data_IF_622328523010
#
_entry.id   IF_622328523010
#
_cell.length_a   1.000
_cell.length_b   1.000
_cell.length_c   1.000
_cell.angle_alpha   90.00
_cell.angle_beta   90.00
_cell.angle_gamma   90.00
#
_symmetry.space_group_name_H-M   'P 1'
#
loop_
_entity.id
_entity.type
_entity.pdbx_description
1 polymer ?
#
# COMPACT_ATOMS: atom_id res chain seq x y z
N UNK A 1 4.14 13.00 43.13
CA UNK A 1 4.61 12.79 42.05
C UNK A 1 5.04 13.74 41.67
N UNK A 2 5.83 13.97 40.28
CA UNK A 2 5.61 15.29 39.51
C UNK A 2 4.65 14.87 38.17
N UNK A 3 3.71 15.50 37.77
CA UNK A 3 2.94 15.30 36.88
C UNK A 3 3.65 15.30 35.69
N UNK A 4 3.82 14.11 34.63
CA UNK A 4 4.43 13.70 33.39
C UNK A 4 3.73 15.01 32.38
N UNK A 5 4.76 15.43 31.74
CA UNK A 5 4.21 16.33 30.83
C UNK A 5 3.00 16.36 29.65
N UNK A 6 2.21 16.48 29.12
CA UNK A 6 1.00 15.84 28.04
C UNK A 6 2.29 15.71 26.79
N UNK A 7 2.96 16.13 26.53
CA UNK A 7 3.56 15.71 24.93
C UNK A 7 4.45 14.48 25.33
N UNK A 8 4.90 13.82 26.32
CA UNK A 8 6.02 12.98 26.93
C UNK A 8 4.65 11.64 27.13
N UNK A 9 3.67 12.07 27.47
CA UNK A 9 2.41 11.00 28.06
C UNK A 9 1.93 10.71 26.62
N UNK A 10 1.76 11.25 25.37
CA UNK A 10 1.36 11.42 24.43
C UNK A 10 2.49 9.96 23.45
N UNK A 11 3.55 10.73 24.00
CA UNK A 11 4.53 10.14 23.14
C UNK A 11 5.02 8.32 23.47
N UNK A 12 4.72 8.01 24.66
CA UNK A 12 4.56 6.91 25.25
C UNK A 12 3.11 6.27 24.83
N UNK A 13 2.01 7.31 25.00
CA UNK A 13 0.64 5.90 24.11
C UNK A 13 1.09 5.73 23.10
N UNK A 14 1.62 6.70 22.49
CA UNK A 14 2.02 6.53 20.57
C UNK A 14 2.83 4.87 20.56
N UNK A 15 3.76 5.00 21.11
CA UNK A 15 4.74 4.15 21.04
C UNK A 15 4.05 2.79 21.46
N UNK A 16 3.28 2.79 22.68
CA UNK A 16 2.86 1.89 23.52
C UNK A 16 1.66 1.11 22.82
N UNK A 17 0.83 1.56 21.51
CA UNK A 17 -0.44 1.21 20.62
C UNK A 17 0.36 0.74 19.48
N UNK A 18 1.29 1.52 19.13
CA UNK A 18 2.13 0.77 17.86
C UNK A 18 3.02 -0.08 17.96
N UNK A 19 3.82 -0.67 19.36
CA UNK A 19 4.26 -1.73 19.38
C UNK A 19 2.91 -2.84 20.13
N UNK A 20 2.30 -2.28 20.52
CA UNK A 20 0.79 -3.42 20.69
C UNK A 20 0.30 -3.99 19.29
N UNK A 21 -0.17 -3.21 18.86
CA UNK A 21 -0.37 -3.19 17.30
C UNK A 21 0.38 -4.15 16.47
N UNK A 22 1.76 -3.54 16.11
CA UNK A 22 2.77 -4.77 15.50
C UNK A 22 2.64 -6.20 15.92
N UNK A 23 2.71 -5.93 17.21
CA UNK A 23 2.66 -7.42 17.97
C UNK A 23 0.99 -8.48 17.69
N UNK A 24 0.02 -7.64 17.98
CA UNK A 24 -1.15 -7.94 17.55
C UNK A 24 -0.89 -8.77 15.76
N UNK A 25 -0.63 -7.69 14.95
CA UNK A 25 -0.62 -8.47 13.53
C UNK A 25 -0.20 -9.52 13.15
N UNK A 26 1.52 -9.46 13.78
CA UNK A 26 2.21 -10.54 14.12
C UNK A 26 1.90 -11.57 14.16
N UNK A 27 1.04 -11.92 15.35
CA UNK A 27 0.82 -12.63 16.47
C UNK A 27 -0.56 -13.46 15.75
N UNK A 28 -1.47 -12.53 15.07
CA UNK A 28 -1.96 -13.44 14.54
C UNK A 28 -2.84 -13.58 13.35
N UNK A 29 -1.98 -13.49 12.53
CA UNK A 29 -1.93 -14.21 11.15
C UNK A 29 -2.04 -12.75 10.23
N UNK A 30 -2.89 -11.83 10.66
CA UNK A 30 -3.04 -10.84 9.96
C UNK A 30 -2.96 -10.57 8.53
N UNK A 31 -1.12 -10.42 8.88
CA UNK A 31 -0.54 -10.03 7.96
C UNK A 31 -0.62 -11.26 6.87
N UNK A 32 -0.59 -12.46 6.62
CA UNK A 32 -0.76 -13.10 5.31
C UNK A 32 -2.15 -13.53 4.96
N UNK A 33 -3.13 -13.05 5.89
CA UNK A 33 -4.40 -12.79 5.59
C UNK A 33 -4.49 -11.80 4.75
N UNK A 34 -4.07 -10.64 5.07
CA UNK A 34 -4.11 -9.58 4.45
C UNK A 34 -3.71 -9.94 2.51
N UNK A 35 -2.17 -9.87 2.94
CA UNK A 35 -1.86 -10.67 1.64
C UNK A 35 -2.32 -11.08 0.90
N UNK A 36 -2.99 -12.54 0.80
CA UNK A 36 -4.05 -13.35 0.50
C UNK A 36 -5.05 -12.37 0.25
N UNK A 37 -5.60 -12.19 0.66
CA UNK A 37 -7.44 -11.17 0.40
C UNK A 37 -6.36 -10.11 -0.80
N UNK A 38 -5.89 -9.07 -0.37
CA UNK A 38 -5.08 -8.14 -1.31
C UNK A 38 -4.56 -9.72 -2.76
N UNK A 39 -4.04 -10.10 -2.84
CA UNK A 39 -3.45 -11.06 -3.90
C UNK A 39 -4.94 -11.54 -4.62
N UNK A 40 -6.27 -11.47 -3.90
CA UNK A 40 -7.12 -12.23 -4.46
C UNK A 40 -7.95 -10.83 -4.96
N UNK A 41 -8.18 -9.48 -4.27
CA UNK A 41 -8.77 -8.24 -5.07
C UNK A 41 -7.53 -7.87 -6.04
N UNK A 42 -6.69 -7.57 -6.28
CA UNK A 42 -5.82 -7.19 -6.91
C UNK A 42 -5.97 -7.67 -7.93
N UNK A 43 -5.90 -9.46 -8.29
CA UNK A 43 -5.90 -9.72 -9.63
C UNK A 43 -7.25 -9.32 -10.32
N UNK A 44 -8.26 -9.80 -9.01
CA UNK A 44 -10.39 -9.57 -9.81
C UNK A 44 -9.77 -7.88 -10.48
N UNK A 45 -9.41 -7.16 -9.37
CA UNK A 45 -9.50 -6.27 -10.28
C UNK A 45 -8.24 -5.29 -11.39
N UNK A 46 -6.87 -5.49 -11.85
CA UNK A 46 -6.73 -5.32 -12.23
C UNK A 46 -5.53 -6.89 -13.38
N UNK A 47 -6.22 -7.43 -13.60
CA UNK A 47 -6.13 -9.03 -14.34
C UNK A 47 -5.59 -8.31 -15.90
N UNK A 48 -6.87 -7.28 -16.42
CA UNK A 48 -7.07 -7.15 -17.68
C UNK A 48 -6.68 -5.13 -17.85
N UNK A 49 -6.43 -4.20 -16.71
CA UNK A 49 -6.04 -3.11 -16.81
C UNK A 49 -5.14 -2.43 -17.68
N UNK A 50 -4.31 -3.93 -18.40
CA UNK A 50 -2.63 -3.59 -18.92
C UNK A 50 -3.23 -4.22 -20.21
N UNK A 51 -3.99 -3.29 -21.69
CA UNK A 51 -4.58 -4.25 -22.66
C UNK A 51 -3.38 -5.52 -23.54
N UNK A 52 -2.34 -5.47 -23.07
CA UNK A 52 -1.69 -6.19 -23.94
C UNK A 52 -0.65 -7.04 -23.00
N UNK A 53 -0.94 -7.29 -21.85
CA UNK A 53 -0.54 -7.85 -20.54
C UNK A 53 -2.11 -8.58 -19.68
N UNK A 54 -1.95 -9.56 -19.34
CA UNK A 54 -2.60 -10.52 -18.26
C UNK A 54 -1.99 -10.07 -16.85
N UNK A 55 -2.11 -9.81 -15.81
CA UNK A 55 -1.78 -9.29 -14.45
C UNK A 55 -1.97 -10.50 -13.48
N UNK A 56 -1.65 -10.65 -12.56
CA UNK A 56 -1.66 -11.99 -11.44
C UNK A 56 -1.05 -11.43 -10.65
N UNK A 57 -1.65 -11.74 -9.60
CA UNK A 57 -0.72 -11.19 -8.08
C UNK A 57 -0.94 -12.84 -7.28
N UNK A 58 0.29 -12.87 -6.88
CA UNK A 58 0.64 -14.49 -5.79
C UNK A 58 1.11 -14.01 -5.09
N UNK A 59 0.62 -14.60 -2.87
CA UNK A 59 1.15 -14.30 -1.87
C UNK A 59 2.65 -15.17 -2.45
N UNK A 60 3.67 -14.74 -1.80
CA UNK A 60 4.99 -15.43 -1.57
C UNK A 60 5.63 -15.42 -0.27
N UNK A 61 5.03 -16.97 0.66
CA UNK A 61 5.85 -17.48 1.52
C UNK A 61 7.02 -17.49 1.67
N UNK A 62 8.03 -17.09 0.78
CA UNK A 62 9.03 -17.58 1.35
C UNK A 62 10.18 -16.06 1.25
N UNK A 63 9.57 -15.23 1.12
CA UNK A 63 10.33 -13.44 1.38
C UNK A 63 9.61 -12.79 2.53
N UNK A 64 10.82 -12.87 3.73
CA UNK A 64 9.59 -11.79 4.73
C UNK A 64 9.74 -10.36 4.57
N UNK A 65 10.11 -9.71 3.19
CA UNK A 65 10.26 -8.18 2.96
C UNK A 65 9.07 -8.21 1.84
N UNK A 66 8.56 -9.39 1.06
CA UNK A 66 7.98 -8.97 -0.28
C UNK A 66 7.09 -10.45 0.23
N UNK A 67 5.55 -9.47 -0.01
CA UNK A 67 4.78 -11.00 0.54
C UNK A 67 3.91 -10.76 -0.73
N UNK A 68 4.03 -10.33 -1.70
CA UNK A 68 3.12 -10.57 -3.27
C UNK A 68 4.05 -10.62 -3.89
N UNK A 69 4.16 -11.25 -5.20
CA UNK A 69 4.56 -11.49 -6.44
C UNK A 69 3.31 -10.47 -7.67
N UNK A 70 3.79 -10.02 -8.32
CA UNK A 70 3.30 -9.02 -9.47
C UNK A 70 4.10 -10.10 -10.35
N UNK A 71 2.75 -10.91 -11.46
CA UNK A 71 2.83 -11.26 -12.66
C UNK A 71 2.44 -10.97 -13.83
N UNK A 72 2.76 -10.78 -14.86
CA UNK A 72 2.57 -10.30 -15.98
C UNK A 72 3.10 -11.52 -17.21
N UNK A 73 1.75 -11.48 -18.26
CA UNK A 73 2.05 -12.42 -18.95
C UNK A 73 1.75 -11.86 -20.54
N UNK A 74 2.00 -11.46 -21.42
CA UNK A 74 2.03 -11.17 -22.36
C UNK A 74 1.14 -12.20 -23.10
N UNK A 75 -0.16 -10.87 -23.23
CA UNK A 75 -1.27 -12.19 -23.81
C UNK A 75 -0.58 -12.52 -25.83
N UNK A 76 0.12 -11.75 -26.45
CA UNK A 76 0.27 -11.64 -28.00
C UNK A 76 1.05 -12.92 -27.45
N UNK A 77 2.31 -13.11 -27.09
CA UNK A 77 3.56 -14.13 -27.17
C UNK A 77 2.48 -15.51 -26.17
N UNK A 78 1.62 -15.10 -25.39
CA UNK A 78 0.76 -15.80 -24.68
C UNK A 78 0.31 -16.93 -26.08
N UNK A 79 -0.42 -16.25 -27.01
CA UNK A 79 -1.55 -16.88 -27.67
C UNK A 79 -0.58 -17.70 -28.72
N UNK A 80 0.49 -16.80 -29.16
CA UNK A 80 1.28 -17.26 -30.17
C UNK A 80 2.20 -18.74 -29.96
N UNK A 81 2.34 -18.79 -28.73
CA UNK A 81 2.87 -20.07 -28.04
C UNK A 81 2.03 -21.14 -27.81
N UNK A 82 0.80 -20.58 -27.63
CA UNK A 82 -0.54 -21.79 -27.73
C UNK A 82 -0.72 -22.34 -29.34
N UNK A 83 -0.47 -21.43 -30.04
CA UNK A 83 -0.86 -21.94 -31.11
C UNK A 83 0.19 -22.72 -31.79
N UNK A 84 1.40 -22.52 -31.41
CA UNK A 84 2.59 -23.05 -31.93
C UNK A 84 2.27 -24.60 -30.80
N UNK A 85 2.11 -24.65 -29.52
CA UNK A 85 1.64 -25.99 -29.41
C UNK A 85 0.91 -26.66 -29.91
N UNK A 86 -0.69 -26.56 -30.08
CA UNK A 86 -1.67 -27.05 -30.48
C UNK A 86 -1.47 -27.74 -32.15
N UNK A 87 -0.08 -26.74 -32.47
CA UNK A 87 0.11 -27.37 -34.37
C UNK A 87 0.97 -28.56 -33.73
N UNK A 88 1.43 -28.94 -32.80
CA UNK A 88 2.20 -30.27 -32.63
C UNK A 88 1.69 -31.35 -31.77
N UNK A 89 0.02 -31.32 -30.98
CA UNK A 89 -0.30 -31.75 -30.69
C UNK A 89 0.29 -31.60 -28.98
N UNK A 90 0.97 -30.80 -28.31
CA UNK A 90 1.10 -30.16 -27.12
C UNK A 90 0.27 -29.23 -26.15
N UNK A 91 0.14 -29.41 -25.25
CA UNK A 91 -0.13 -28.87 -23.84
C UNK A 91 -0.34 -28.20 -23.52
N UNK A 92 1.53 -28.33 -23.12
CA UNK A 92 2.24 -27.90 -22.44
C UNK A 92 2.64 -26.19 -23.18
N UNK A 93 2.40 -25.37 -22.84
CA UNK A 93 2.80 -23.94 -23.04
C UNK A 93 3.82 -23.20 -21.97
N UNK A 94 5.47 -23.29 -22.02
CA UNK A 94 5.89 -22.66 -21.55
C UNK A 94 6.05 -21.41 -22.06
N UNK A 95 5.55 -20.22 -20.96
CA UNK A 95 5.22 -18.72 -20.94
C UNK A 95 6.19 -17.80 -20.18
N UNK A 96 7.01 -17.13 -20.61
CA UNK A 96 7.71 -16.35 -19.46
C UNK A 96 7.09 -15.34 -19.00
N UNK A 97 7.28 -15.25 -17.66
CA UNK A 97 6.68 -14.41 -16.78
C UNK A 97 7.60 -13.50 -16.33
N UNK A 98 7.08 -11.56 -16.24
CA UNK A 98 7.66 -11.15 -16.00
C UNK A 98 6.99 -10.90 -14.44
N UNK A 99 7.77 -11.29 -13.05
CA UNK A 99 7.31 -11.22 -12.10
C UNK A 99 8.50 -9.94 -11.05
N UNK A 100 7.37 -9.08 -10.70
CA UNK A 100 7.89 -8.39 -10.07
C UNK A 100 7.64 -8.31 -8.17
N UNK A 101 8.32 -8.30 -7.39
CA UNK A 101 8.05 -8.43 -5.79
C UNK A 101 7.47 -6.65 -5.40
N UNK A 102 6.32 -7.34 -4.31
CA UNK A 102 5.69 -5.98 -3.93
C UNK A 102 5.41 -6.76 -2.30
N UNK A 103 5.43 -5.71 -1.42
CA UNK A 103 5.49 -5.49 -0.24
C UNK A 103 3.97 -5.40 0.58
N UNK A 104 2.63 -5.87 0.91
CA UNK A 104 1.56 -5.05 1.15
C UNK A 104 2.17 -4.71 2.64
N UNK A 105 2.94 -4.76 3.13
CA UNK A 105 3.36 -5.02 4.46
C UNK A 105 3.50 -3.46 4.53
N UNK A 106 4.70 -2.70 4.05
CA UNK A 106 5.49 -1.27 4.23
C UNK A 106 4.45 -0.40 3.09
N UNK A 107 3.53 -1.11 2.01
CA UNK A 107 2.64 0.05 1.60
C UNK A 107 1.03 0.02 2.03
N UNK A 108 0.65 -0.65 2.93
CA UNK A 108 -0.55 -0.81 3.30
C UNK A 108 -0.51 -0.72 4.87
N UNK A 109 0.20 -2.09 5.28
CA UNK A 109 -0.26 -2.16 6.65
C UNK A 109 0.47 -1.49 7.54
N UNK A 110 1.89 -0.90 7.41
CA UNK A 110 2.47 0.07 8.13
C UNK A 110 1.61 1.36 8.71
N UNK A 111 1.89 1.87 7.44
CA UNK A 111 1.18 3.15 7.50
C UNK A 111 -0.09 3.22 8.06
N UNK A 112 -0.64 2.37 7.79
CA UNK A 112 -2.20 2.22 9.06
C UNK A 112 -2.38 1.40 10.03
N UNK A 113 -1.18 0.84 10.56
CA UNK A 113 -0.97 0.71 12.09
C UNK A 113 -0.25 1.67 12.42
N UNK A 114 0.19 2.82 11.76
CA UNK A 114 1.28 4.04 12.51
C UNK A 114 0.24 5.09 13.01
N UNK A 115 -0.79 5.56 11.32
CA UNK A 115 -1.74 6.45 11.64
C UNK A 115 -3.13 5.59 12.81
N UNK A 116 -3.12 4.73 12.90
CA UNK A 116 -4.48 3.99 14.20
C UNK A 116 -3.49 4.22 15.43
N UNK A 117 -2.09 3.89 15.80
CA UNK A 117 -1.19 4.21 16.69
C UNK A 117 -1.55 6.02 17.55
N UNK A 118 -0.89 6.69 16.33
CA UNK A 118 -1.50 8.31 16.36
C UNK A 118 -2.76 8.40 16.98
N UNK A 119 -3.95 8.08 16.02
CA UNK A 119 -5.46 8.45 16.89
C UNK A 119 -5.73 7.60 18.00
N UNK A 120 -5.49 6.63 18.11
CA UNK A 120 -5.52 5.89 19.74
C UNK A 120 -4.54 6.74 20.71
N UNK A 121 -3.38 6.97 20.78
CA UNK A 121 -2.90 7.91 21.02
C UNK A 121 -3.48 9.72 21.76
N UNK A 122 -3.72 10.21 20.94
CA UNK A 122 -4.32 11.03 20.74
C UNK A 122 -5.50 12.00 21.33
N UNK A 123 -5.53 12.92 22.29
CA UNK A 123 -6.11 13.17 23.63
C UNK A 123 -7.35 13.89 23.26
N UNK A 124 -8.47 13.19 22.34
CA UNK A 124 -9.58 13.89 22.18
C UNK A 124 -10.67 12.75 22.30
N UNK A 125 -12.40 13.52 22.26
CA UNK A 125 -13.47 12.59 22.75
C UNK A 125 -13.24 11.46 21.67
N UNK A 126 -14.50 10.19 21.84
CA UNK A 126 -14.27 9.27 21.36
C UNK A 126 -15.09 9.50 19.84
N UNK A 127 -16.24 9.95 19.67
CA UNK A 127 -16.89 11.10 18.75
C UNK A 127 -15.99 11.46 17.42
N UNK A 128 -15.09 12.05 17.95
CA UNK A 128 -13.74 13.30 17.32
C UNK A 128 -12.89 11.87 16.74
N UNK A 129 -12.57 10.88 17.47
CA UNK A 129 -11.38 10.08 17.06
C UNK A 129 -11.88 8.79 15.61
N UNK A 130 -13.08 8.62 15.97
CA UNK A 130 -13.86 7.90 15.02
C UNK A 130 -14.08 8.54 14.05
N UNK A 131 -14.33 9.78 14.03
CA UNK A 131 -14.21 10.42 12.41
C UNK A 131 -13.23 10.72 11.96
N UNK A 132 -12.14 11.21 13.27
CA UNK A 132 -10.85 10.90 12.12
C UNK A 132 -10.22 10.03 11.93
N UNK A 133 -10.92 8.86 12.38
CA UNK A 133 -10.36 7.43 11.72
C UNK A 133 -10.98 7.49 10.63
N UNK A 134 -12.08 7.39 10.32
CA UNK A 134 -12.83 7.44 8.95
C UNK A 134 -12.50 8.06 8.25
N UNK A 135 -12.07 9.23 8.43
CA UNK A 135 -10.93 10.23 7.51
C UNK A 135 -9.94 10.23 7.15
N UNK A 136 -9.10 9.63 8.06
CA UNK A 136 -7.89 9.33 7.80
C UNK A 136 -7.24 7.92 7.24
N UNK A 137 -8.27 6.88 7.41
CA UNK A 137 -8.69 5.57 6.33
C UNK A 137 -8.78 5.93 5.31
N UNK A 138 -9.86 7.04 5.41
CA UNK A 138 -10.07 6.89 3.73
C UNK A 138 -9.04 7.32 2.87
N UNK A 139 -8.27 8.76 3.49
CA UNK A 139 -7.15 9.43 2.85
C UNK A 139 -6.48 8.71 2.24
N UNK A 140 -5.93 7.93 3.34
CA UNK A 140 -4.42 7.10 3.33
C UNK A 140 -4.87 6.18 2.27
N UNK A 141 -5.99 5.46 2.50
CA UNK A 141 -6.39 4.70 1.61
C UNK A 141 -6.68 4.97 0.49
N UNK A 142 -7.13 5.94 0.17
CA UNK A 142 -6.69 6.57 -1.67
C UNK A 142 -5.19 6.97 -2.20
N UNK A 143 -4.71 7.43 -1.01
CA UNK A 143 -3.28 7.89 -1.08
C UNK A 143 -2.49 6.23 -1.75
N UNK A 144 -2.56 5.49 -0.84
CA UNK A 144 -2.21 3.97 -0.87
C UNK A 144 -2.55 3.15 -2.19
N UNK A 145 -3.40 3.60 -2.74
CA UNK A 145 -4.42 2.93 -3.64
C UNK A 145 -3.56 3.47 -5.42
N UNK A 146 -3.59 4.66 -4.96
CA UNK A 146 -2.90 5.67 -6.09
C UNK A 146 -1.74 5.26 -6.20
N UNK A 147 -1.12 4.82 -5.10
CA UNK A 147 0.19 4.96 -5.31
C UNK A 147 0.70 3.07 -5.96
N UNK A 148 -0.03 2.37 -5.42
CA UNK A 148 -0.09 0.89 -6.21
C UNK A 148 -0.52 1.06 -8.00
N UNK A 149 -1.08 1.60 -8.45
CA UNK A 149 -1.73 2.04 -9.34
C UNK A 149 -0.23 2.34 -10.49
N UNK A 150 -0.15 3.21 -9.80
CA UNK A 150 1.51 3.97 -10.24
C UNK A 150 2.25 3.14 -10.25
N UNK A 151 2.78 2.16 -9.22
CA UNK A 151 3.70 0.84 -9.46
C UNK A 151 3.61 0.41 -10.46
N UNK A 152 2.01 -0.33 -10.51
CA UNK A 152 1.76 -1.21 -11.32
C UNK A 152 1.62 -1.22 -12.50
N UNK A 153 2.02 0.54 -13.17
CA UNK A 153 1.85 0.98 -14.43
C UNK A 153 3.37 1.54 -14.48
N UNK A 154 4.61 1.62 -13.94
CA UNK A 154 6.11 1.39 -13.85
C UNK A 154 6.70 -0.05 -14.01
N UNK A 155 6.09 -0.70 -13.42
CA UNK A 155 6.59 -2.01 -13.55
C UNK A 155 6.13 -2.69 -14.99
N UNK A 156 4.92 -2.00 -15.46
CA UNK A 156 4.59 -3.08 -16.69
C UNK A 156 5.28 -2.13 -18.08
N UNK A 157 5.65 -0.85 -17.87
CA UNK A 157 6.40 -0.12 -18.70
C UNK A 157 7.75 -0.75 -18.63
N UNK A 158 8.51 -0.90 -17.37
CA UNK A 158 9.77 -1.22 -17.59
C UNK A 158 9.75 -2.75 -17.87
N UNK A 159 8.59 -3.46 -18.21
CA UNK A 159 8.83 -5.00 -18.19
C UNK A 159 9.37 -5.75 -19.37
N UNK A 160 10.46 -6.23 -19.43
CA UNK A 160 11.88 -6.57 -20.61
C UNK A 160 10.21 -7.43 -21.56
N UNK A 161 9.56 -8.42 -20.71
CA UNK A 161 8.52 -9.27 -21.70
C UNK A 161 7.51 -8.98 -22.49
N UNK A 162 7.27 -7.51 -21.66
CA UNK A 162 5.36 -6.95 -22.41
C UNK A 162 6.40 -6.24 -23.16
N UNK A 163 5.42 -5.60 -24.46
CA UNK A 163 5.68 -4.79 -25.27
C UNK A 163 5.34 -3.69 -24.47
N UNK A 164 6.69 -2.63 -24.41
CA UNK A 164 6.93 -1.21 -23.63
C UNK A 164 5.04 -0.49 -24.00
N UNK A 165 4.94 0.18 -22.80
CA UNK A 165 3.55 0.76 -22.93
C UNK A 165 4.51 1.82 -23.62
N UNK A 166 3.84 2.48 -24.76
CA UNK A 166 3.91 3.72 -25.36
C UNK A 166 3.22 4.74 -24.80
N UNK A 167 3.68 5.25 -23.49
CA UNK A 167 3.30 6.16 -22.78
C UNK A 167 3.94 7.39 -23.35
N UNK A 168 3.53 8.34 -22.79
CA UNK A 168 3.61 9.98 -23.70
C UNK A 168 4.86 10.38 -22.69
N UNK A 169 6.69 10.69 -22.79
CA UNK A 169 7.73 11.09 -22.28
C UNK A 169 7.37 11.99 -20.89
N UNK A 170 5.65 12.73 -20.94
CA UNK A 170 5.24 13.30 -19.37
C UNK A 170 5.24 11.92 -18.48
N UNK A 171 4.31 11.26 -19.30
CA UNK A 171 3.71 10.26 -18.04
C UNK A 171 4.81 8.92 -17.67
N UNK A 172 6.05 8.94 -18.41
CA UNK A 172 7.20 8.28 -18.32
C UNK A 172 8.30 9.07 -17.08
N UNK A 173 8.16 10.47 -17.22
CA UNK A 173 8.84 11.49 -16.44
C UNK A 173 7.84 11.33 -14.79
N UNK A 174 6.72 11.51 -14.77
CA UNK A 174 5.98 10.95 -13.53
C UNK A 174 5.83 9.82 -13.17
N UNK A 175 5.77 8.55 -13.88
CA UNK A 175 5.87 7.83 -12.87
C UNK A 175 7.41 7.11 -12.62
N UNK A 176 8.51 7.60 -12.62
CA UNK A 176 9.85 7.31 -12.87
C UNK A 176 10.00 8.33 -11.28
N UNK A 177 9.57 9.21 -11.59
CA UNK A 177 9.29 10.45 -10.12
C UNK A 177 8.76 9.98 -9.01
N UNK A 178 7.56 9.06 -9.37
CA UNK A 178 6.33 8.86 -8.33
C UNK A 178 7.24 7.82 -7.75
N UNK A 179 7.81 7.05 -8.89
CA UNK A 179 8.02 5.70 -8.06
C UNK A 179 9.52 5.66 -7.49
N UNK A 180 10.33 6.53 -8.00
CA UNK A 180 11.60 7.26 -6.66
C UNK A 180 11.22 7.67 -5.38
N UNK A 181 9.86 8.16 -5.28
CA UNK A 181 9.54 8.76 -4.07
C UNK A 181 8.85 7.64 -2.76
N UNK A 182 8.92 6.35 -3.83
CA UNK A 182 7.55 4.81 -2.61
C UNK A 182 8.84 4.10 -1.64
N UNK A 183 9.87 5.32 -0.73
CA UNK A 183 10.50 4.99 0.02
C UNK A 183 9.33 4.75 1.52
N UNK A 184 10.06 3.88 2.51
CA UNK A 184 9.23 3.56 3.56
C UNK A 184 9.07 4.64 4.36
N UNK A 185 9.88 5.49 4.39
CA UNK A 185 9.81 6.92 4.95
C UNK A 185 8.45 7.55 4.78
N UNK A 186 8.78 7.61 3.05
CA UNK A 186 7.52 8.42 2.23
C UNK A 186 5.91 7.80 3.14
N UNK A 187 5.70 6.67 3.80
CA UNK A 187 4.94 5.96 4.10
C UNK A 187 4.63 6.46 5.48
N UNK A 188 5.33 6.61 6.59
CA UNK A 188 5.48 7.43 7.77
C UNK A 188 5.19 9.04 7.46
N UNK A 189 5.81 9.56 6.95
CA UNK A 189 5.33 11.13 6.57
C UNK A 189 3.97 11.48 6.61
N UNK A 190 3.63 10.49 5.62
CA UNK A 190 2.29 10.62 4.93
C UNK A 190 0.93 10.09 6.03
N UNK A 191 1.77 9.34 6.43
CA UNK A 191 0.36 8.80 7.61
C UNK A 191 0.86 9.86 8.66
N UNK A 192 1.53 10.48 9.25
CA UNK A 192 1.55 11.68 9.94
C UNK A 192 0.99 12.97 9.73
N UNK A 193 1.01 13.08 8.35
CA UNK A 193 0.78 14.34 7.42
C UNK A 193 -1.31 14.33 7.22
N UNK A 194 -1.86 12.68 7.22
CA UNK A 194 -2.95 12.47 7.07
C UNK A 194 -3.10 12.72 8.20
N UNK A 195 -2.96 12.01 9.38
CA UNK A 195 -3.24 12.37 11.01
C UNK A 195 -3.65 13.69 11.22
N UNK A 196 -2.57 14.81 10.92
CA UNK A 196 -2.77 15.97 11.13
C UNK A 196 -3.70 16.83 10.42
N UNK A 197 -3.73 16.23 9.25
CA UNK A 197 -5.28 16.54 8.80
C UNK A 197 -6.48 16.05 9.02
N UNK A 198 -6.56 14.69 9.23
CA UNK A 198 -7.72 14.24 10.18
C UNK A 198 -7.88 14.58 11.45
N UNK A 199 -7.15 14.84 11.98
CA UNK A 199 -7.66 15.57 13.66
C UNK A 199 -7.10 16.75 14.13
N UNK A 200 -6.14 17.72 13.45
CA UNK A 200 -6.18 18.76 13.96
C UNK A 200 -7.01 19.86 13.44
N UNK A 201 -7.98 20.23 14.57
CA UNK A 201 -8.99 21.52 14.28
C UNK A 201 -8.19 22.97 14.41
N UNK A 202 -8.81 23.96 13.94
CA UNK A 202 -8.40 25.45 14.27
C UNK A 202 -9.01 25.61 16.12
N UNK A 203 -10.00 24.94 16.08
CA UNK A 203 -10.51 25.04 17.69
C UNK A 203 -9.25 24.40 19.07
N UNK A 204 -8.64 23.06 18.41
CA UNK A 204 -7.55 22.58 19.16
C UNK A 204 -6.52 24.12 19.31
N UNK A 205 -6.14 24.44 18.76
CA UNK A 205 -5.26 25.87 18.84
C UNK A 205 -5.88 27.00 19.50
N UNK A 206 -7.10 27.06 19.15
CA UNK A 206 -7.74 27.94 20.08
C UNK A 206 -7.30 28.63 21.84
N UNK A 207 -6.12 29.85 21.43
CA UNK A 207 -6.07 29.65 23.02
C UNK A 207 -7.43 30.43 23.81
N UNK A 208 -7.90 29.09 24.68
CA UNK A 208 -8.47 29.93 25.23
C UNK A 208 -8.17 31.08 26.17
N UNK A 209 -8.77 32.08 25.70
CA UNK A 209 -8.28 33.67 26.20
C UNK A 209 -9.08 33.22 27.91
N UNK A 210 -7.75 33.06 29.00
CA UNK A 210 -8.57 33.09 30.12
C UNK A 210 -9.24 33.80 30.45
N UNK A 211 -10.27 34.51 30.58
CA UNK A 211 -11.51 35.05 30.77
C UNK A 211 -11.87 34.52 32.06
N UNK A 212 -11.82 35.28 33.43
CA UNK A 212 -12.73 35.17 34.38
C UNK A 212 -12.58 33.90 35.15
#
# INVERSE_FOLDING_TARGET
>A
MPRLPKYVAFILKFFGCYFGLLLLVNLSGLRHGFSQWFAEAATQRYETIIPQAKASFQPVDNNKEQDISIDFINLKAYQAKLAAARAVGSNDVNIELSSSPFSTWDYFQLPFIVLLSLLLAWPQTWKRKVQSLLLGFALLGLLTWFRFHCTLWYVADHSANLEPLHLGPSAQAFLNGWHNMQSVEFNYISALLIWALATLRKEDFAVKAAGQ
#
